data_IF_144914812312
#
_entry.id   IF_144914812312
#
_cell.length_a   1.000
_cell.length_b   1.000
_cell.length_c   1.000
_cell.angle_alpha   90.00
_cell.angle_beta   90.00
_cell.angle_gamma   90.00
#
_symmetry.space_group_name_H-M   'P 1'
#
loop_
_entity.id
_entity.type
_entity.pdbx_description
1 polymer ?
#
# COMPACT_ATOMS: atom_id res chain seq x y z
N UNK A 1 6.71 -100.75 0.60
CA UNK A 1 5.60 -100.42 -0.08
C UNK A 1 5.42 -98.94 -0.46
N UNK A 2 5.92 -98.99 -1.52
CA UNK A 2 5.19 -99.55 -3.02
C UNK A 2 4.24 -98.12 -3.25
N UNK A 3 4.47 -96.99 -4.27
CA UNK A 3 3.71 -96.12 -4.97
C UNK A 3 2.54 -95.17 -5.04
N UNK A 4 2.86 -93.75 -5.24
CA UNK A 4 2.02 -92.82 -6.27
C UNK A 4 0.99 -93.31 -7.06
N UNK A 5 -0.30 -92.24 -7.63
CA UNK A 5 -0.22 -90.99 -7.38
C UNK A 5 -1.72 -90.20 -7.21
N UNK A 6 -1.35 -88.51 -7.44
CA UNK A 6 -2.25 -88.39 -8.81
C UNK A 6 -3.74 -87.86 -8.10
N UNK A 7 -4.01 -86.58 -8.57
CA UNK A 7 -5.10 -85.63 -9.03
C UNK A 7 -6.59 -85.32 -7.56
N UNK A 8 -6.37 -84.11 -7.67
CA UNK A 8 -6.98 -82.81 -8.64
C UNK A 8 -8.52 -82.26 -8.30
N UNK A 9 -8.52 -81.08 -8.19
CA UNK A 9 -9.55 -80.74 -8.36
C UNK A 9 -9.44 -78.84 -7.86
N UNK A 10 -9.80 -77.77 -8.31
CA UNK A 10 -10.17 -76.31 -8.02
C UNK A 10 -11.30 -76.37 -7.54
N UNK A 11 -11.75 -75.20 -6.77
CA UNK A 11 -12.60 -74.35 -7.34
C UNK A 11 -12.48 -73.21 -5.72
N UNK A 12 -11.95 -71.97 -6.37
CA UNK A 12 -12.22 -70.90 -5.70
C UNK A 12 -13.42 -70.55 -5.00
N UNK A 13 -13.10 -69.89 -4.02
CA UNK A 13 -13.87 -67.89 -4.01
C UNK A 13 -13.12 -67.95 -2.43
N UNK A 14 -13.10 -66.05 -2.56
CA UNK A 14 -12.79 -64.98 -1.77
C UNK A 14 -11.85 -65.09 -0.44
N UNK A 15 -11.06 -64.23 -0.81
CA UNK A 15 -10.14 -63.37 -0.06
C UNK A 15 -9.85 -62.43 -0.06
N UNK A 16 -10.77 -61.19 1.16
CA UNK A 16 -10.53 -60.00 0.73
C UNK A 16 -9.54 -58.84 0.37
N UNK A 17 -9.07 -57.93 -0.02
CA UNK A 17 -8.36 -56.83 -0.04
C UNK A 17 -8.18 -55.73 1.15
N UNK A 18 -7.35 -56.17 1.88
CA UNK A 18 -7.93 -54.88 3.23
C UNK A 18 -6.30 -54.42 3.00
N UNK A 19 -5.61 -53.93 1.77
CA UNK A 19 -4.40 -53.33 1.79
C UNK A 19 -3.82 -52.43 1.13
N UNK A 20 -4.08 -50.98 1.77
CA UNK A 20 -3.80 -50.04 1.07
C UNK A 20 -4.06 -48.71 2.10
N UNK A 21 -3.79 -48.38 3.12
CA UNK A 21 -3.87 -46.81 4.20
C UNK A 21 -2.41 -46.59 4.23
N UNK A 22 -1.50 -46.32 3.94
CA UNK A 22 0.05 -45.60 4.44
C UNK A 22 0.25 -44.53 3.34
N UNK A 23 -0.49 -43.80 2.38
CA UNK A 23 0.27 -42.88 1.86
C UNK A 23 -0.78 -41.57 1.91
N UNK A 24 -0.88 -40.66 2.77
CA UNK A 24 -1.33 -39.38 2.72
C UNK A 24 -1.06 -38.77 4.06
N UNK A 25 0.05 -37.72 4.36
CA UNK A 25 0.21 -36.93 5.09
C UNK A 25 0.93 -35.83 5.50
N UNK A 26 1.87 -35.62 3.86
CA UNK A 26 3.14 -34.70 3.99
C UNK A 26 1.86 -33.59 3.93
N UNK A 27 1.65 -32.67 4.86
CA UNK A 27 1.12 -31.69 5.03
C UNK A 27 1.62 -30.55 4.13
N UNK A 28 1.25 -29.93 3.14
CA UNK A 28 2.41 -29.35 2.43
C UNK A 28 1.84 -27.91 3.23
N UNK A 29 3.00 -27.04 3.97
CA UNK A 29 3.37 -25.95 4.62
C UNK A 29 3.41 -25.00 3.19
N UNK A 30 2.76 -24.69 1.93
CA UNK A 30 2.34 -23.62 1.64
C UNK A 30 2.63 -22.31 2.29
N UNK A 31 3.83 -21.86 2.38
CA UNK A 31 4.24 -20.91 3.38
C UNK A 31 3.81 -19.78 1.62
N UNK A 32 2.85 -19.14 2.26
CA UNK A 32 2.50 -17.92 1.04
C UNK A 32 4.31 -17.16 0.70
N UNK A 33 4.57 -17.47 -0.11
CA UNK A 33 5.95 -16.30 -0.51
C UNK A 33 5.16 -14.73 -0.34
N UNK A 34 5.51 -14.09 0.76
CA UNK A 34 5.05 -13.12 0.99
C UNK A 34 6.65 -12.34 -0.21
N UNK A 35 5.60 -11.93 -1.40
CA UNK A 35 6.14 -11.24 -2.36
C UNK A 35 7.07 -10.26 -1.79
N UNK A 36 8.34 -9.69 -1.29
CA UNK A 36 9.10 -9.15 -0.52
C UNK A 36 9.18 -7.94 -2.05
N UNK A 37 8.80 -6.73 -1.74
CA UNK A 37 8.54 -5.81 -2.47
C UNK A 37 9.59 -4.94 -2.08
N UNK A 38 10.56 -5.01 -3.21
CA UNK A 38 11.64 -3.52 -3.44
C UNK A 38 10.93 -2.52 -2.60
N UNK A 39 12.11 -2.19 -1.73
CA UNK A 39 11.85 -0.76 -1.05
C UNK A 39 12.21 0.69 -1.99
N UNK A 40 10.98 1.36 -2.18
CA UNK A 40 11.04 2.50 -2.90
C UNK A 40 10.64 4.10 -1.93
N UNK A 41 12.27 4.12 -2.19
CA UNK A 41 12.42 5.80 -1.51
C UNK A 41 11.09 6.53 -1.35
N UNK A 42 10.62 6.89 -2.24
CA UNK A 42 10.01 8.05 -2.16
C UNK A 42 8.29 7.66 -1.63
N UNK A 43 7.92 5.95 -1.97
CA UNK A 43 7.18 5.70 -1.02
C UNK A 43 7.38 5.20 0.51
N UNK A 44 8.39 4.47 0.75
CA UNK A 44 8.65 3.77 1.78
C UNK A 44 9.54 4.58 2.96
N UNK A 45 10.31 5.07 2.45
CA UNK A 45 11.70 6.03 3.21
C UNK A 45 11.13 7.27 3.29
N UNK A 46 10.72 8.21 2.38
CA UNK A 46 10.76 9.79 2.69
C UNK A 46 9.51 9.46 3.45
N UNK A 47 8.13 9.48 3.45
CA UNK A 47 7.52 9.26 4.64
C UNK A 47 7.80 9.77 5.84
N UNK A 48 9.07 8.40 6.15
CA UNK A 48 9.50 8.61 7.28
C UNK A 48 10.59 9.48 7.78
N UNK A 49 11.64 9.75 6.80
CA UNK A 49 12.58 11.12 7.17
C UNK A 49 11.97 12.35 7.36
N UNK A 50 10.64 12.34 6.69
CA UNK A 50 10.14 13.71 6.30
C UNK A 50 9.17 13.64 7.74
N UNK A 51 8.53 12.73 7.88
CA UNK A 51 8.02 13.10 9.57
C UNK A 51 8.52 13.06 10.55
N UNK A 52 9.96 12.21 10.55
CA UNK A 52 10.26 12.11 11.89
C UNK A 52 11.58 13.06 11.82
N UNK A 53 12.10 13.47 10.74
CA UNK A 53 13.63 14.08 10.76
C UNK A 53 13.31 14.99 10.06
N UNK A 54 12.70 15.74 9.11
CA UNK A 54 13.28 16.80 8.33
C UNK A 54 13.00 18.12 9.55
N UNK A 55 12.41 18.08 10.32
CA UNK A 55 12.00 19.41 11.11
C UNK A 55 13.53 19.41 12.11
N UNK A 56 14.37 18.72 12.04
CA UNK A 56 15.80 19.26 12.50
C UNK A 56 16.78 19.38 11.48
N UNK A 57 16.69 17.91 10.55
CA UNK A 57 17.96 17.75 9.57
C UNK A 57 16.90 17.83 8.09
N UNK A 58 16.29 18.86 8.07
CA UNK A 58 15.52 19.35 6.90
C UNK A 58 15.73 20.24 6.27
N UNK A 59 15.24 20.90 5.41
CA UNK A 59 15.69 22.38 4.96
C UNK A 59 15.36 23.36 5.48
N UNK A 60 14.70 23.68 6.31
CA UNK A 60 14.80 24.95 7.20
C UNK A 60 16.25 25.43 7.95
N UNK A 61 16.96 25.53 7.27
CA UNK A 61 18.22 26.81 8.68
C UNK A 61 18.12 26.85 9.60
N UNK A 62 16.85 27.61 9.91
CA UNK A 62 17.10 28.16 11.60
C UNK A 62 16.40 26.82 12.55
N UNK A 63 15.78 25.57 12.23
CA UNK A 63 15.52 24.43 12.96
C UNK A 63 16.62 23.80 12.45
N UNK A 64 17.43 23.64 12.09
CA UNK A 64 18.49 22.54 11.62
C UNK A 64 19.43 22.00 12.50
N UNK A 65 19.79 21.00 13.41
CA UNK A 65 20.80 20.55 13.88
C UNK A 65 21.99 20.08 12.93
N UNK A 66 23.20 20.32 13.66
CA UNK A 66 24.85 19.85 13.00
C UNK A 66 24.84 19.85 11.79
N UNK A 67 24.39 21.22 11.01
CA UNK A 67 24.03 21.56 9.66
C UNK A 67 24.04 20.15 8.75
N UNK A 68 23.20 19.25 9.42
CA UNK A 68 22.81 18.38 8.88
C UNK A 68 21.60 18.28 7.61
N UNK A 69 21.52 17.48 6.62
CA UNK A 69 20.56 17.47 5.30
C UNK A 69 20.12 16.44 4.88
N UNK A 70 19.24 15.86 6.26
CA UNK A 70 18.57 14.36 5.32
C UNK A 70 17.85 14.42 4.12
N UNK A 71 17.01 15.48 4.11
CA UNK A 71 16.67 15.69 2.49
C UNK A 71 17.10 15.83 1.30
N UNK A 72 18.29 15.89 1.38
CA UNK A 72 19.42 16.29 0.41
C UNK A 72 20.26 14.97 -0.21
N UNK A 73 20.15 13.80 -0.91
CA UNK A 73 20.64 12.97 -1.01
C UNK A 73 22.62 12.90 -0.85
N UNK A 74 22.67 14.09 -1.53
CA UNK A 74 24.55 14.01 -1.69
C UNK A 74 24.95 14.73 -0.19
N UNK A 75 24.16 14.99 0.68
CA UNK A 75 24.62 15.79 2.13
C UNK A 75 23.94 13.95 3.16
N UNK A 76 23.18 13.59 3.08
CA UNK A 76 22.49 12.28 3.70
C UNK A 76 23.61 11.23 3.41
N UNK A 77 23.96 11.32 2.23
CA UNK A 77 25.38 10.15 1.84
C UNK A 77 26.42 10.60 2.22
N UNK A 78 26.83 12.21 2.76
CA UNK A 78 28.10 12.97 3.46
C UNK A 78 28.89 12.06 4.76
N UNK A 79 29.16 12.81 5.03
CA UNK A 79 30.30 12.37 6.53
C UNK A 79 28.82 13.41 7.89
N UNK A 80 29.11 12.96 8.60
CA UNK A 80 28.04 13.47 10.05
C UNK A 80 29.35 13.99 10.74
N UNK A 81 28.76 15.40 11.67
CA UNK A 81 29.68 15.73 12.47
C UNK A 81 31.21 14.87 13.57
N UNK A 82 30.51 13.06 13.68
CA UNK A 82 30.95 12.74 14.38
C UNK A 82 32.17 11.82 13.91
N UNK A 83 32.46 12.24 11.89
CA UNK A 83 33.34 11.49 11.09
C UNK A 83 32.72 10.03 10.78
N UNK A 84 31.71 9.65 11.33
CA UNK A 84 30.65 8.79 10.53
C UNK A 84 30.43 9.24 9.10
N UNK A 85 30.28 8.35 8.30
CA UNK A 85 29.16 8.26 7.47
C UNK A 85 28.09 8.34 7.97
N UNK A 86 27.00 9.65 7.34
CA UNK A 86 25.59 9.93 7.99
C UNK A 86 24.62 8.16 7.22
N UNK A 87 24.79 8.22 6.20
CA UNK A 87 24.59 6.96 5.23
C UNK A 87 24.85 5.94 4.54
N UNK A 88 25.67 5.27 5.13
CA UNK A 88 27.08 4.25 4.15
C UNK A 88 26.59 2.72 3.52
N UNK A 89 25.78 3.00 2.54
CA UNK A 89 25.66 1.77 2.08
C UNK A 89 26.21 0.82 1.56
N UNK A 90 27.44 0.83 1.97
CA UNK A 90 28.57 -0.13 2.24
C UNK A 90 28.91 -1.01 3.33
N UNK A 91 28.58 -0.32 3.93
CA UNK A 91 28.56 -0.81 5.67
C UNK A 91 27.31 -0.08 6.65
N UNK A 92 25.96 -0.65 6.45
CA UNK A 92 25.57 -0.08 6.86
C UNK A 92 24.81 -0.41 8.25
N UNK A 93 25.43 -0.96 9.46
CA UNK A 93 25.68 -0.89 10.66
C UNK A 93 26.63 0.02 11.17
N UNK A 94 27.49 0.55 10.32
CA UNK A 94 27.97 1.75 10.85
C UNK A 94 27.27 3.37 10.81
N UNK A 95 26.34 3.28 9.73
CA UNK A 95 25.61 4.37 9.37
C UNK A 95 25.20 5.11 10.81
N UNK A 96 25.83 6.12 10.73
CA UNK A 96 25.37 7.24 11.74
C UNK A 96 23.62 7.02 12.16
N UNK A 97 22.96 7.35 10.88
CA UNK A 97 21.71 7.37 10.76
C UNK A 97 21.27 5.93 11.52
N UNK A 98 21.46 4.77 11.54
CA UNK A 98 21.29 3.55 12.07
C UNK A 98 21.54 3.34 13.90
N UNK A 99 22.71 3.70 13.95
CA UNK A 99 23.40 3.69 15.29
C UNK A 99 22.09 4.86 15.76
N UNK A 100 22.02 6.09 15.61
CA UNK A 100 21.14 7.26 16.26
C UNK A 100 19.84 6.61 16.65
N UNK A 101 19.08 6.01 15.74
CA UNK A 101 17.70 5.22 15.97
C UNK A 101 18.07 4.18 16.99
N UNK A 102 18.81 3.30 17.12
CA UNK A 102 19.19 2.24 17.95
C UNK A 102 19.62 2.37 18.97
N UNK A 103 19.96 3.45 19.22
CA UNK A 103 20.73 4.38 20.59
C UNK A 103 19.80 4.16 21.55
N UNK A 104 20.15 3.35 22.84
CA UNK A 104 19.21 3.47 24.12
C UNK A 104 19.72 4.44 24.82
N UNK A 105 20.52 5.67 24.59
CA UNK A 105 20.96 6.95 25.34
C UNK A 105 19.62 7.86 24.87
N UNK A 106 19.29 8.68 25.83
CA UNK A 106 18.30 9.30 25.66
C UNK A 106 18.92 11.04 24.56
N UNK A 107 20.02 11.23 25.42
CA UNK A 107 20.56 12.44 24.37
C UNK A 107 20.90 12.30 22.97
N UNK A 108 21.28 10.87 22.52
CA UNK A 108 21.73 10.38 21.29
C UNK A 108 20.87 9.83 20.21
N UNK A 109 19.61 9.81 21.11
CA UNK A 109 18.83 8.31 20.31
C UNK A 109 17.46 9.60 19.23
N UNK A 110 17.48 9.38 17.69
CA UNK A 110 16.37 10.12 16.98
C UNK A 110 15.32 9.01 16.30
N UNK A 111 14.40 10.13 16.24
CA UNK A 111 14.22 11.39 16.64
C UNK A 111 14.00 11.56 18.28
N UNK A 112 14.45 12.52 18.98
CA UNK A 112 14.43 12.69 20.18
C UNK A 112 13.18 12.56 21.21
N UNK A 113 12.98 12.10 22.44
CA UNK A 113 11.79 11.63 22.54
C UNK A 113 10.79 12.74 23.09
N UNK A 114 11.16 13.99 23.23
CA UNK A 114 10.43 15.38 23.75
C UNK A 114 9.54 15.74 22.36
N UNK A 115 10.04 15.06 21.29
CA UNK A 115 9.46 15.31 20.00
C UNK A 115 7.94 14.44 19.78
N UNK A 116 7.48 13.55 20.73
CA UNK A 116 6.82 13.12 21.25
C UNK A 116 6.09 11.65 19.74
N UNK A 117 7.07 11.68 19.02
CA UNK A 117 7.20 10.83 17.51
C UNK A 117 7.95 9.68 17.32
N UNK A 118 8.04 8.80 18.44
CA UNK A 118 9.28 7.50 18.07
C UNK A 118 9.17 6.98 17.01
N UNK A 119 10.29 6.53 16.28
CA UNK A 119 10.15 5.62 15.31
C UNK A 119 9.21 4.12 15.73
N UNK A 120 8.53 3.26 15.28
CA UNK A 120 7.93 1.96 15.20
C UNK A 120 8.86 0.85 14.79
N UNK A 121 8.94 0.28 14.75
CA UNK A 121 9.83 -1.17 14.90
C UNK A 121 10.03 -1.81 13.12
N UNK A 122 9.07 -1.26 12.91
CA UNK A 122 8.49 -1.34 11.25
C UNK A 122 9.81 -0.31 10.39
N UNK A 123 9.42 0.81 11.11
CA UNK A 123 10.32 1.86 10.48
C UNK A 123 11.54 1.78 10.26
N UNK A 124 12.35 1.21 11.70
CA UNK A 124 13.64 1.33 11.65
C UNK A 124 14.38 -0.12 10.78
N UNK A 125 12.91 -1.02 10.63
CA UNK A 125 13.33 -2.33 9.76
C UNK A 125 13.24 -1.75 8.30
N UNK A 126 12.71 -1.13 8.06
CA UNK A 126 12.57 -0.12 6.97
C UNK A 126 13.84 0.36 6.35
N UNK A 127 14.10 1.71 7.14
CA UNK A 127 15.22 2.05 7.01
C UNK A 127 16.97 1.05 6.84
N UNK A 128 16.79 0.37 7.74
CA UNK A 128 17.32 -0.32 7.81
C UNK A 128 17.83 -1.38 6.48
N UNK A 129 17.18 -2.33 6.31
CA UNK A 129 16.82 -2.91 4.87
C UNK A 129 16.53 -1.56 3.57
N UNK A 130 16.50 -0.64 3.63
CA UNK A 130 16.56 0.48 2.32
C UNK A 130 18.42 0.65 2.38
N UNK A 131 19.00 0.98 3.62
CA UNK A 131 20.54 1.33 3.16
C UNK A 131 21.25 -0.32 3.09
N UNK A 132 21.09 -1.16 3.58
CA UNK A 132 21.39 -2.41 3.29
C UNK A 132 21.41 -3.02 1.62
N UNK A 133 20.26 -2.27 1.21
CA UNK A 133 19.98 -2.30 -0.18
C UNK A 133 20.97 -1.15 -1.00
N UNK A 134 21.46 -0.62 -0.75
CA UNK A 134 22.51 0.37 -1.16
C UNK A 134 21.94 1.88 -0.96
N UNK A 135 21.15 2.14 -0.07
CA UNK A 135 20.54 3.41 -0.14
C UNK A 135 19.88 4.40 -0.81
N UNK A 136 19.18 3.44 -2.54
CA UNK A 136 18.52 3.49 -3.74
C UNK A 136 18.36 5.16 -3.14
N UNK A 137 18.52 6.60 -4.02
CA UNK A 137 17.59 7.63 -3.78
C UNK A 137 17.19 7.50 -5.56
N UNK A 138 15.47 7.49 -5.04
CA UNK A 138 14.41 7.54 -6.13
C UNK A 138 14.97 9.30 -6.39
N UNK A 139 14.27 9.67 -7.79
CA UNK A 139 14.11 11.12 -8.32
C UNK A 139 12.47 11.57 -7.88
N UNK A 140 12.09 12.89 -7.57
CA UNK A 140 11.03 13.29 -7.60
C UNK A 140 9.95 12.59 -8.10
N UNK A 141 9.10 12.33 -7.34
CA UNK A 141 7.77 11.25 -7.78
C UNK A 141 7.04 11.13 -8.83
N UNK A 142 7.01 12.75 -9.57
CA UNK A 142 6.75 12.86 -10.81
C UNK A 142 7.39 12.73 -12.27
N UNK A 143 8.31 12.47 -11.65
CA UNK A 143 9.80 12.29 -12.76
C UNK A 143 10.18 10.61 -12.79
N UNK A 144 9.28 9.76 -12.00
CA UNK A 144 9.58 8.30 -11.95
C UNK A 144 8.59 7.88 -13.40
N UNK A 145 8.93 6.81 -13.53
CA UNK A 145 8.14 6.06 -14.64
C UNK A 145 6.59 5.44 -14.23
N UNK A 146 5.70 5.91 -14.28
CA UNK A 146 4.31 5.45 -14.36
C UNK A 146 4.16 4.01 -14.32
N UNK A 147 4.50 3.27 -13.39
CA UNK A 147 3.65 1.35 -13.91
C UNK A 147 2.15 1.51 -13.43
N UNK A 148 1.40 1.21 -14.37
CA UNK A 148 -0.44 0.91 -14.16
C UNK A 148 -0.32 -0.54 -13.53
N UNK A 149 -0.71 0.00 -12.19
CA UNK A 149 -0.99 -1.38 -11.10
C UNK A 149 -2.34 -1.98 -11.93
N UNK A 150 -2.32 -3.53 -11.51
CA UNK A 150 -3.13 -4.11 -12.05
C UNK A 150 -4.91 -4.49 -11.21
N UNK A 151 -5.65 -3.45 -11.38
CA UNK A 151 -7.02 -3.79 -10.77
C UNK A 151 -6.97 -4.86 -10.07
N UNK A 152 -7.50 -4.96 -8.66
CA UNK A 152 -7.56 -6.08 -8.10
C UNK A 152 -9.13 -7.23 -8.33
N UNK A 153 -10.12 -6.08 -9.03
CA UNK A 153 -11.00 -6.38 -9.73
C UNK A 153 -11.25 -5.82 -10.76
N UNK A 154 -11.95 -6.96 -12.40
CA UNK A 154 -11.51 -6.17 -13.43
C UNK A 154 -13.29 -5.91 -13.77
N UNK A 155 -13.94 -6.51 -12.93
CA UNK A 155 -15.31 -6.18 -13.05
C UNK A 155 -15.56 -4.97 -12.62
N UNK A 156 -14.92 -4.00 -11.98
CA UNK A 156 -15.11 -3.12 -11.24
C UNK A 156 -14.39 -1.67 -11.90
N UNK A 157 -14.99 -0.58 -11.44
CA UNK A 157 -13.93 0.40 -12.02
C UNK A 157 -12.52 0.63 -11.27
N UNK A 158 -11.77 0.79 -11.99
CA UNK A 158 -10.17 0.65 -11.59
C UNK A 158 -10.00 1.38 -9.85
N UNK A 159 -10.52 2.51 -9.89
CA UNK A 159 -10.29 2.75 -8.73
C UNK A 159 -11.27 2.92 -7.45
N UNK A 160 -12.54 1.99 -7.52
CA UNK A 160 -13.20 1.13 -6.79
C UNK A 160 -12.97 0.16 -6.52
N UNK A 161 -12.22 -0.30 -7.36
CA UNK A 161 -11.53 -1.73 -7.13
C UNK A 161 -10.48 -1.77 -6.10
N UNK A 162 -9.53 -0.52 -6.00
CA UNK A 162 -8.23 -0.16 -5.02
C UNK A 162 -9.14 0.15 -3.62
N UNK A 163 -10.04 0.99 -3.86
CA UNK A 163 -10.67 1.17 -2.67
C UNK A 163 -11.32 0.00 -1.68
N UNK A 164 -12.15 -0.59 -2.34
CA UNK A 164 -12.82 -1.82 -1.73
C UNK A 164 -12.16 -3.10 -1.12
N UNK A 165 -10.80 -3.18 -2.06
CA UNK A 165 -9.41 -3.70 -1.33
C UNK A 165 -9.15 -3.43 0.07
N UNK A 166 -8.87 -2.05 0.09
CA UNK A 166 -8.25 -0.97 1.32
C UNK A 166 -9.42 -1.01 1.91
N UNK A 167 -10.43 -1.06 1.94
CA UNK A 167 -11.61 -0.99 2.94
C UNK A 167 -11.55 -2.45 3.67
N UNK A 168 -12.04 -3.62 2.63
CA UNK A 168 -11.68 -4.58 3.15
C UNK A 168 -10.50 -4.90 4.13
N UNK A 169 -9.46 -5.19 4.15
CA UNK A 169 -8.21 -4.66 4.86
C UNK A 169 -8.31 -4.25 6.08
N UNK A 170 -9.01 -3.42 5.71
CA UNK A 170 -9.23 -2.25 7.19
C UNK A 170 -10.77 -2.90 7.96
N UNK A 171 -11.45 -3.82 7.64
CA UNK A 171 -12.74 -3.68 8.26
C UNK A 171 -13.78 -3.19 7.86
N UNK A 172 -13.66 -2.24 7.21
CA UNK A 172 -14.73 -1.58 6.78
C UNK A 172 -15.67 -1.45 5.64
N UNK A 173 -16.84 -0.98 5.53
CA UNK A 173 -17.82 -1.26 4.65
C UNK A 173 -17.84 -0.17 4.12
N UNK A 174 -18.01 -0.08 2.67
CA UNK A 174 -18.91 1.64 2.10
C UNK A 174 -20.33 1.75 2.68
N UNK A 175 -20.83 2.86 3.38
CA UNK A 175 -21.88 3.37 2.76
C UNK A 175 -22.95 3.13 1.83
N UNK A 176 -24.82 3.18 2.10
CA UNK A 176 -25.40 2.56 1.47
C UNK A 176 -25.42 4.15 0.04
N UNK A 177 -25.66 3.52 -0.99
CA UNK A 177 -25.49 4.77 -1.98
C UNK A 177 -27.03 6.04 -1.81
N UNK A 178 -26.43 7.15 -1.57
CA UNK A 178 -27.27 8.47 -1.14
C UNK A 178 -28.47 7.89 -2.57
N UNK A 179 -30.03 8.59 -1.89
CA UNK A 179 -30.70 8.88 -2.47
C UNK A 179 -30.54 9.75 -4.06
N UNK A 180 -30.71 9.32 -4.97
CA UNK A 180 -30.91 10.04 -6.44
C UNK A 180 -30.94 11.96 -6.12
N UNK A 181 -31.85 12.22 -5.60
CA UNK A 181 -32.29 13.87 -5.00
C UNK A 181 -31.34 14.13 -4.53
N UNK A 182 -30.55 13.43 -3.49
CA UNK A 182 -28.91 13.69 -2.72
C UNK A 182 -28.08 13.95 -4.23
N UNK A 183 -27.69 12.74 -4.45
CA UNK A 183 -26.69 13.09 -5.49
C UNK A 183 -26.68 14.03 -6.54
N UNK A 184 -27.65 14.17 -7.22
CA UNK A 184 -28.23 15.79 -8.41
C UNK A 184 -27.87 16.51 -7.28
N UNK A 185 -28.48 16.95 -5.87
CA UNK A 185 -28.22 18.06 -5.58
C UNK A 185 -26.40 18.46 -5.03
N UNK A 186 -26.00 17.25 -4.46
CA UNK A 186 -24.41 17.12 -4.37
C UNK A 186 -23.78 17.64 -5.68
N UNK A 187 -23.85 17.05 -7.03
CA UNK A 187 -23.70 17.17 -8.03
C UNK A 187 -23.29 18.64 -8.72
N UNK A 188 -24.82 19.40 -8.29
CA UNK A 188 -25.27 20.53 -9.06
C UNK A 188 -24.14 21.53 -8.22
N UNK A 189 -24.14 21.28 -6.44
CA UNK A 189 -23.38 22.34 -5.76
C UNK A 189 -21.97 22.13 -6.06
N UNK A 190 -21.67 20.97 -6.39
CA UNK A 190 -20.18 20.85 -6.43
C UNK A 190 -19.19 21.27 -8.56
N UNK A 191 -20.45 21.07 -8.93
CA UNK A 191 -20.08 21.72 -10.11
C UNK A 191 -20.78 22.98 -11.00
N UNK A 192 -21.54 23.36 -10.16
CA UNK A 192 -21.85 24.94 -10.20
C UNK A 192 -22.34 25.95 -9.43
N UNK A 193 -22.12 25.00 -8.09
CA UNK A 193 -21.93 25.78 -6.51
C UNK A 193 -23.22 26.61 -6.55
N UNK A 194 -24.23 25.90 -7.30
CA UNK A 194 -25.63 26.49 -6.66
C UNK A 194 -26.59 25.51 -6.62
N UNK A 195 -27.65 25.69 -5.95
CA UNK A 195 -28.54 24.05 -5.96
C UNK A 195 -29.27 23.77 -7.65
N UNK A 196 -29.75 22.94 -7.49
CA UNK A 196 -30.51 22.13 -8.64
C UNK A 196 -31.74 23.37 -8.43
N UNK A 197 -32.46 23.60 -9.71
CA UNK A 197 -33.85 24.25 -9.63
C UNK A 197 -34.65 23.19 -9.48
N UNK A 198 -36.32 23.21 -8.99
CA UNK A 198 -37.20 22.21 -8.55
C UNK A 198 -37.63 21.91 -10.18
N UNK A 199 -37.55 22.48 -11.00
CA UNK A 199 -37.77 21.38 -12.30
C UNK A 199 -36.89 21.09 -13.43
N UNK A 200 -35.51 20.62 -12.76
CA UNK A 200 -34.37 20.62 -12.95
C UNK A 200 -34.75 19.30 -12.28
N UNK A 201 -34.31 19.19 -10.96
CA UNK A 201 -34.74 17.89 -9.87
C UNK A 201 -35.62 16.94 -10.27
N UNK A 202 -36.86 17.36 -10.58
CA UNK A 202 -38.10 16.77 -11.00
C UNK A 202 -37.98 16.14 -12.93
N UNK A 203 -37.30 17.00 -13.73
CA UNK A 203 -36.90 16.43 -14.76
C UNK A 203 -35.75 15.24 -14.53
N UNK A 204 -34.76 15.29 -13.85
CA UNK A 204 -33.77 14.41 -13.68
C UNK A 204 -34.17 13.24 -12.67
N UNK A 205 -35.08 13.28 -11.69
CA UNK A 205 -35.94 12.28 -10.82
C UNK A 205 -36.71 11.31 -11.82
N UNK A 206 -37.04 11.92 -12.88
CA UNK A 206 -38.35 11.19 -13.65
C UNK A 206 -37.46 10.65 -15.07
N UNK A 207 -36.04 10.67 -15.19
CA UNK A 207 -35.42 9.96 -16.06
C UNK A 207 -34.95 8.63 -15.66
N UNK A 208 -35.41 7.72 -16.17
CA UNK A 208 -35.52 6.14 -15.84
C UNK A 208 -34.67 5.20 -16.15
N UNK A 209 -33.66 5.77 -17.42
CA UNK A 209 -32.35 5.56 -18.22
C UNK A 209 -31.69 4.95 -17.44
N UNK A 210 -30.66 3.96 -17.94
CA UNK A 210 -29.92 3.37 -17.17
C UNK A 210 -28.30 4.39 -17.11
N UNK A 211 -28.48 5.47 -18.03
CA UNK A 211 -27.57 6.11 -17.92
C UNK A 211 -27.98 7.92 -17.44
N UNK A 212 -29.16 8.03 -16.55
CA UNK A 212 -29.56 8.86 -15.96
C UNK A 212 -28.11 10.02 -15.39
N UNK A 213 -27.40 9.25 -14.71
CA UNK A 213 -26.02 9.98 -13.88
C UNK A 213 -25.21 10.45 -15.15
N UNK A 214 -24.54 10.17 -16.22
CA UNK A 214 -24.05 10.43 -16.81
C UNK A 214 -24.71 11.69 -17.64
N UNK A 215 -25.82 11.66 -18.03
CA UNK A 215 -26.51 12.50 -18.36
C UNK A 215 -26.83 14.02 -17.86
N UNK A 216 -27.03 13.63 -16.14
CA UNK A 216 -27.11 14.82 -15.09
C UNK A 216 -25.51 15.26 -14.97
N UNK A 217 -24.36 14.93 -15.04
CA UNK A 217 -23.23 15.02 -14.99
C UNK A 217 -22.91 15.98 -16.38
N UNK A 218 -23.02 15.36 -17.33
CA UNK A 218 -23.10 16.86 -18.67
C UNK A 218 -23.72 18.06 -19.00
N UNK A 219 -24.97 17.44 -18.50
CA UNK A 219 -26.07 18.77 -18.28
C UNK A 219 -25.67 19.68 -17.32
N UNK A 220 -24.59 19.43 -15.96
CA UNK A 220 -24.01 21.14 -14.95
C UNK A 220 -22.85 20.98 -15.84
N UNK A 221 -22.13 20.29 -16.23
CA UNK A 221 -20.61 20.59 -16.99
C UNK A 221 -21.17 21.52 -18.10
N UNK A 222 -22.20 21.11 -19.13
CA UNK A 222 -22.54 22.54 -20.54
C UNK A 222 -23.61 22.94 -19.94
N UNK A 223 -23.36 23.54 -17.98
CA UNK A 223 -23.84 25.00 -18.07
C UNK A 223 -23.31 26.31 -18.33
N UNK A 224 -23.36 27.47 -18.55
CA UNK A 224 -22.47 28.50 -18.40
C UNK A 224 -22.28 28.80 -16.28
N UNK A 225 -22.60 28.09 -15.71
CA UNK A 225 -22.55 28.52 -13.97
C UNK A 225 -21.64 27.57 -13.78
N UNK A 226 -21.08 26.44 -14.88
CA UNK A 226 -20.03 25.65 -14.21
C UNK A 226 -18.77 26.17 -14.65
N UNK A 227 -19.17 26.87 -15.89
CA UNK A 227 -17.66 28.19 -16.63
C UNK A 227 -17.64 29.50 -15.22
N UNK A 228 -18.66 29.66 -15.33
CA UNK A 228 -18.57 30.98 -13.41
C UNK A 228 -17.77 30.36 -12.49
N UNK A 229 -17.84 29.11 -11.92
CA UNK A 229 -17.60 28.35 -10.99
C UNK A 229 -16.16 28.21 -11.31
N UNK A 230 -16.11 28.00 -12.22
CA UNK A 230 -14.54 27.12 -12.20
C UNK A 230 -13.54 28.46 -12.66
N UNK A 231 -14.14 29.76 -13.43
CA UNK A 231 -13.37 30.75 -13.98
C UNK A 231 -12.66 31.17 -12.37
N UNK A 232 -12.17 31.32 -11.87
CA UNK A 232 -11.06 32.15 -10.85
C UNK A 232 -10.82 32.97 -11.62
#
# INVERSE_FOLDING_TARGET
>A
MHFSPTIGRSIIACLAPFLVEYLSWFGLLAQGAESVREIRFSQDILPILSDKCFQCHGPDAQARKGDLRLDQESAAKGQASSGLAIIDPEKSNTSELLVRIHSQDVDEVMPPPELGRPLSQEEKERLETWIQEGAAWGRHWSLEPIEAPVPPNQDLHPVDAFVELKLAEKGLKPQPEASRSTLIRRLALDLTGLPPTPSEMDAMLKDDASSWWEKAIDRFLASPAYGERMAW
#
